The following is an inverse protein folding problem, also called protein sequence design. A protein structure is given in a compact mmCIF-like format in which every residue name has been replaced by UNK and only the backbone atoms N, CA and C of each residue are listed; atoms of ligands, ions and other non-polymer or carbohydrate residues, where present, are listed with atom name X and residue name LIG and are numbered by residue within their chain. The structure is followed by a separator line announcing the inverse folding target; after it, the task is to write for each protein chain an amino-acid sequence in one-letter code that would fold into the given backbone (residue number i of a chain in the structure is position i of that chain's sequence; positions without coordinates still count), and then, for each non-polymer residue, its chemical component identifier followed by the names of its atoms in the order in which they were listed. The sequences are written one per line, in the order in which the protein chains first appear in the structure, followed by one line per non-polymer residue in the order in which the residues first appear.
data_IF_043136931493
#
_entry.id   IF_043136931493
#
_cell.length_a   1.000
_cell.length_b   1.000
_cell.length_c   1.000
_cell.angle_alpha   90.00
_cell.angle_beta   90.00
_cell.angle_gamma   90.00
#
_symmetry.space_group_name_H-M   'P 1'
#
loop_
_entity.id
_entity.type
_entity.pdbx_description
1 polymer ?
#
# COMPACT_ATOMS: atom_id res chain seq x y z
N UNK A 1 -21.11 4.61 14.05
CA UNK A 1 -20.61 4.82 12.97
C UNK A 1 -20.03 3.31 12.34
N UNK A 2 -20.38 2.72 10.84
CA UNK A 2 -20.13 1.75 10.30
C UNK A 2 -19.00 1.52 9.09
N UNK A 3 -17.92 1.65 9.55
CA UNK A 3 -16.88 1.70 8.75
C UNK A 3 -16.75 0.69 7.34
N UNK A 4 -16.32 0.85 6.43
CA UNK A 4 -16.97 0.28 5.14
C UNK A 4 -15.93 -0.38 5.63
N UNK A 5 -15.62 -1.94 5.10
CA UNK A 5 -14.97 -3.03 4.88
C UNK A 5 -13.87 -2.62 4.28
N UNK A 6 -14.06 -2.13 3.04
CA UNK A 6 -12.72 -1.45 2.23
C UNK A 6 -11.65 -0.66 2.50
N UNK A 7 -12.07 0.21 3.31
CA UNK A 7 -11.13 1.10 4.23
C UNK A 7 -10.93 0.17 5.46
N UNK A 8 -10.98 -0.59 5.68
CA UNK A 8 -10.42 -1.34 7.28
C UNK A 8 -9.82 -2.16 6.33
N UNK A 9 -9.59 -3.21 5.03
CA UNK A 9 -8.52 -3.75 4.64
C UNK A 9 -7.89 -2.89 3.68
N UNK A 10 -7.66 -1.36 2.85
CA UNK A 10 -7.08 -0.56 2.15
C UNK A 10 -6.01 -0.36 3.83
N UNK A 11 -6.37 0.31 4.79
CA UNK A 11 -5.15 0.67 5.65
C UNK A 11 -4.93 -0.27 6.60
N UNK A 12 -5.22 -1.89 6.74
CA UNK A 12 -4.64 -2.93 6.83
C UNK A 12 -3.43 -3.01 6.15
N UNK A 13 -3.97 -3.82 4.78
CA UNK A 13 -3.01 -4.29 3.95
C UNK A 13 -2.57 -3.17 3.42
N UNK A 14 -2.28 -1.90 3.24
CA UNK A 14 -1.25 -0.63 2.73
C UNK A 14 -0.27 -0.52 4.17
N UNK A 15 -1.04 -0.66 5.22
CA UNK A 15 0.36 -0.16 6.41
C UNK A 15 0.78 -1.51 6.47
N UNK A 16 0.62 -2.66 6.39
CA UNK A 16 1.54 -4.47 6.25
C UNK A 16 3.00 -4.11 4.93
N UNK A 17 1.86 -3.20 3.80
CA UNK A 17 3.08 -3.65 2.85
C UNK A 17 4.50 -2.03 3.16
N UNK A 18 3.75 -1.11 3.60
CA UNK A 18 4.85 -0.13 3.75
C UNK A 18 5.44 -0.21 5.00
N UNK A 19 5.20 -0.81 5.82
CA UNK A 19 6.25 -1.55 7.27
C UNK A 19 6.65 -2.18 7.07
N UNK A 20 6.28 -3.15 5.65
CA UNK A 20 7.15 -4.11 5.29
C UNK A 20 8.45 -3.52 4.43
N UNK A 21 8.29 -2.42 3.30
CA UNK A 21 9.17 -1.84 2.71
C UNK A 21 10.17 -1.04 4.10
N UNK A 22 9.43 -0.38 4.97
CA UNK A 22 10.54 -0.14 6.04
C UNK A 22 11.50 -0.85 6.72
N UNK A 23 11.19 -2.49 7.14
CA UNK A 23 11.95 -2.96 7.84
C UNK A 23 12.95 -3.76 6.81
N UNK A 24 12.70 -3.97 5.47
CA UNK A 24 13.59 -4.43 4.38
C UNK A 24 14.83 -3.43 4.37
N UNK A 25 14.10 -2.31 4.30
CA UNK A 25 14.91 -1.15 3.70
C UNK A 25 16.16 -0.93 5.02
N UNK A 26 15.72 -1.02 6.46
CA UNK A 26 16.11 -0.78 7.74
C UNK A 26 16.72 -2.10 7.88
N UNK A 27 16.44 -3.29 7.55
CA UNK A 27 17.59 -4.65 8.18
C UNK A 27 18.00 -4.45 6.61
N UNK A 28 18.08 -4.43 5.35
CA UNK A 28 19.23 -4.40 4.70
C UNK A 28 20.41 -2.99 4.64
N UNK A 29 20.00 -2.09 5.33
CA UNK A 29 20.72 -1.04 5.62
C UNK A 29 21.83 -1.24 7.18
N UNK A 30 21.47 -2.37 7.92
CA UNK A 30 21.84 -2.89 9.33
C UNK A 30 22.45 -4.28 9.03
N UNK A 31 22.66 -4.42 7.45
CA UNK A 31 23.14 -6.03 6.91
C UNK A 31 22.20 -7.38 7.41
N UNK A 32 21.28 -6.93 8.05
CA UNK A 32 20.12 -7.83 8.64
C UNK A 32 19.72 -9.00 7.37
N UNK A 33 19.83 -9.00 6.78
CA UNK A 33 19.22 -9.42 5.79
C UNK A 33 19.97 -10.87 4.90
N UNK A 34 19.50 -11.63 3.93
CA UNK A 34 19.87 -12.30 3.44
C UNK A 34 20.57 -11.40 1.72
N UNK A 35 21.70 -11.27 1.47
CA UNK A 35 21.84 -10.68 0.35
C UNK A 35 21.65 -11.29 -1.10
N UNK A 36 20.83 -12.12 -0.80
CA UNK A 36 20.63 -13.12 -2.24
C UNK A 36 19.36 -12.21 -2.58
N UNK A 37 19.60 -12.06 -4.33
CA UNK A 37 18.66 -11.64 -4.93
C UNK A 37 17.03 -11.83 -5.37
N UNK A 38 17.31 -13.23 -4.88
CA UNK A 38 15.56 -13.93 -4.94
C UNK A 38 15.03 -13.29 -3.56
N UNK A 39 15.44 -13.53 -2.38
CA UNK A 39 14.88 -12.91 -1.36
C UNK A 39 14.26 -11.68 -1.44
N UNK A 40 14.80 -10.74 -1.80
CA UNK A 40 15.11 -9.29 -2.23
C UNK A 40 13.89 -9.23 -3.26
N UNK A 41 13.74 -9.87 -4.42
CA UNK A 41 12.39 -9.15 -5.33
C UNK A 41 11.34 -10.10 -4.66
N UNK A 42 11.63 -11.18 -3.96
CA UNK A 42 10.22 -11.95 -3.03
C UNK A 42 9.70 -10.69 -2.15
N UNK A 43 10.55 -10.48 -1.04
CA UNK A 43 10.34 -9.63 -0.21
C UNK A 43 9.57 -8.31 -0.55
N UNK A 44 10.02 -7.65 -1.79
CA UNK A 44 9.87 -6.61 -2.19
C UNK A 44 8.34 -6.47 -3.07
N UNK A 45 8.47 -7.63 -3.54
CA UNK A 45 7.43 -8.37 -4.21
C UNK A 45 5.97 -8.20 -3.46
N UNK A 46 6.12 -9.16 -2.50
CA UNK A 46 4.96 -9.57 -1.66
C UNK A 46 4.42 -7.94 -0.76
N UNK A 47 5.28 -7.30 -0.37
CA UNK A 47 5.18 -5.71 -0.14
C UNK A 47 4.48 -4.97 -1.22
N UNK A 48 4.70 -4.77 -2.34
CA UNK A 48 4.19 -3.69 -3.18
C UNK A 48 2.98 -5.02 -3.51
N UNK A 49 2.92 -5.65 -3.35
CA UNK A 49 1.12 -6.84 -3.84
C UNK A 49 0.48 -6.19 -2.53
N UNK A 50 0.98 -6.20 -0.82
CA UNK A 50 0.08 -5.55 -0.07
C UNK A 50 -0.57 -4.63 -0.43
N UNK A 51 0.19 -3.37 -0.64
CA UNK A 51 0.29 -2.09 -0.92
C UNK A 51 -1.02 -1.83 -2.21
N UNK A 52 -0.71 -2.66 -3.10
CA UNK A 52 -1.76 -2.46 -4.42
C UNK A 52 -2.98 -3.11 -4.17
N UNK A 53 -2.56 -4.22 -3.40
CA UNK A 53 -4.17 -4.92 -2.54
C UNK A 53 -5.09 -3.97 -2.04
N UNK A 54 -4.67 -3.06 -1.29
CA UNK A 54 -5.21 -2.29 -0.49
C UNK A 54 -5.25 -1.23 -0.84
N UNK A 55 -4.76 -0.92 -2.17
CA UNK A 55 -5.36 0.34 -3.32
C UNK A 55 -6.45 0.14 -4.12
N UNK A 56 -6.45 -1.03 -4.58
CA UNK A 56 -7.55 -1.60 -5.15
C UNK A 56 -9.10 -1.76 -4.26
N UNK A 57 -8.63 -1.97 -3.23
CA UNK A 57 -9.59 -2.29 -2.05
C UNK A 57 -10.12 -1.25 -1.68
N UNK A 58 -9.81 -0.30 -1.77
CA UNK A 58 -10.50 1.17 -1.80
C UNK A 58 -11.25 1.70 -2.74
N UNK A 59 -11.42 1.56 -3.81
CA UNK A 59 -11.93 1.84 -5.06
C UNK A 59 -13.28 1.03 -5.08
N UNK A 60 -13.60 0.07 -4.03
CA UNK A 60 -15.10 -0.44 -3.83
C UNK A 60 -15.79 0.31 -2.98
N UNK A 61 -15.26 1.48 -2.52
CA UNK A 61 -16.30 2.22 -1.26
C UNK A 61 -16.56 3.64 -2.51
N UNK A 62 -16.33 3.43 -3.38
CA UNK A 62 -16.40 4.93 -4.26
C UNK A 62 -18.02 4.88 -5.19
N UNK A 63 -18.70 5.61 -5.00
CA UNK A 63 -20.16 5.41 -5.64
C UNK A 63 -20.25 5.73 -7.40
N UNK A 64 -18.55 6.09 -7.95
CA UNK A 64 -18.44 6.60 -9.19
C UNK A 64 -17.05 6.39 -8.93
N UNK A 65 -16.81 4.64 -9.32
CA UNK A 65 -15.29 4.45 -9.67
C UNK A 65 -13.94 5.13 -10.91
N UNK A 66 -14.94 5.11 -11.63
CA UNK A 66 -14.69 6.17 -12.60
C UNK A 66 -14.19 7.31 -12.79
N UNK A 67 -14.31 8.18 -11.82
CA UNK A 67 -13.76 9.34 -11.14
C UNK A 67 -12.51 9.28 -10.76
N UNK A 68 -12.15 8.15 -10.04
CA UNK A 68 -11.08 7.78 -9.39
C UNK A 68 -9.50 8.57 -9.34
N UNK A 69 -9.79 8.51 -10.84
CA UNK A 69 -8.07 9.39 -11.15
C UNK A 69 -8.13 11.01 -11.21
N UNK A 70 -9.46 11.55 -11.18
CA UNK A 70 -9.57 13.00 -10.70
C UNK A 70 -8.96 13.53 -9.12
N UNK A 71 -8.64 12.27 -8.41
CA UNK A 71 -7.59 12.37 -6.76
C UNK A 71 -6.21 12.96 -7.45
N UNK A 72 -5.74 12.56 -8.49
CA UNK A 72 -4.59 13.01 -8.86
C UNK A 72 -4.60 14.27 -8.95
N UNK A 73 -5.38 15.08 -9.63
CA UNK A 73 -5.62 16.00 -10.01
C UNK A 73 -5.42 17.30 -8.59
N UNK A 74 -6.04 16.56 -7.83
CA UNK A 74 -6.39 17.44 -5.72
C UNK A 74 -5.10 16.90 -5.19
N UNK A 75 -4.44 16.58 -5.15
CA UNK A 75 -3.27 16.16 -4.02
C UNK A 75 -2.61 16.62 -3.64
N UNK A 76 -2.80 18.50 -3.95
CA UNK A 76 -2.10 19.50 -3.16
C UNK A 76 -3.08 20.01 -2.35
N UNK A 77 -4.37 20.15 -3.10
CA UNK A 77 -5.41 20.79 -2.22
C UNK A 77 -6.27 19.69 -1.06
N UNK A 78 -5.98 18.55 -1.89
CA UNK A 78 -6.60 17.56 -0.86
C UNK A 78 -5.97 16.10 -0.82
N UNK A 79 -5.24 15.92 0.44
CA UNK A 79 -4.96 14.40 0.31
C UNK A 79 -5.88 12.69 0.12
N UNK A 80 -7.12 13.34 0.53
CA UNK A 80 -7.63 12.25 0.13
C UNK A 80 -9.23 12.52 -0.90
N UNK A 81 -9.03 13.41 -1.86
CA UNK A 81 -9.70 14.13 -2.49
C UNK A 81 -9.99 12.81 -3.72
#
# INVERSE_FOLDING_TARGET
MHPALSIILFTTSSGAGYGMLFLLGLGAALGLLPTTRGFGLAACGLALGFVTFGLVSSTFHLGHPERAWRAFSQWRSSWLS
#
